data_IF_476410670424
#
_entry.id   IF_476410670424
#
_cell.length_a   1.000
_cell.length_b   1.000
_cell.length_c   1.000
_cell.angle_alpha   90.00
_cell.angle_beta   90.00
_cell.angle_gamma   90.00
#
_symmetry.space_group_name_H-M   'P 1'
#
loop_
_entity.id
_entity.type
_entity.pdbx_description
1 polymer ?
#
# COMPACT_ATOMS: atom_id res chain seq x y z
N UNK A 1 28.12 4.58 -2.54
CA UNK A 1 27.15 4.92 -0.80
C UNK A 1 27.30 6.21 -0.46
N UNK A 2 25.67 7.09 -0.39
CA UNK A 2 25.64 8.22 0.00
C UNK A 2 26.44 8.56 1.20
N UNK A 3 27.17 9.96 1.66
CA UNK A 3 27.93 10.10 2.58
C UNK A 3 27.21 10.38 4.12
N UNK A 4 26.11 9.90 3.96
CA UNK A 4 25.05 9.98 5.23
C UNK A 4 24.97 8.49 6.22
N UNK A 5 25.34 6.86 5.29
CA UNK A 5 25.82 5.84 5.23
C UNK A 5 27.45 5.53 6.21
N UNK A 6 28.02 6.44 6.80
CA UNK A 6 29.19 6.39 7.11
C UNK A 6 29.15 6.82 8.12
N UNK A 7 29.85 6.58 9.88
CA UNK A 7 29.89 7.16 10.87
C UNK A 7 30.73 7.93 10.36
N UNK A 8 30.12 9.55 10.96
CA UNK A 8 31.39 10.48 11.63
C UNK A 8 32.20 10.21 12.61
N UNK A 9 31.93 9.31 13.64
CA UNK A 9 33.27 8.57 14.54
C UNK A 9 34.71 8.41 14.07
N UNK A 10 33.85 7.41 13.22
CA UNK A 10 34.80 5.98 12.47
C UNK A 10 35.01 5.70 10.88
N UNK A 11 34.31 6.68 10.51
CA UNK A 11 34.07 6.32 8.85
C UNK A 11 34.32 4.93 7.66
N UNK A 12 33.68 4.04 8.99
CA UNK A 12 32.85 2.88 8.88
C UNK A 12 31.00 3.25 8.82
N UNK A 13 30.90 2.08 7.30
CA UNK A 13 29.75 1.96 6.90
C UNK A 13 28.62 1.66 8.20
N UNK A 14 27.49 2.38 8.20
CA UNK A 14 26.67 2.13 9.59
C UNK A 14 25.53 1.87 8.71
N UNK A 15 25.11 0.50 8.97
CA UNK A 15 23.91 0.16 8.58
C UNK A 15 22.93 0.61 8.86
N UNK A 16 21.91 0.75 10.37
CA UNK A 16 21.62 1.45 10.74
C UNK A 16 20.94 3.20 9.92
N UNK A 17 22.33 3.32 9.57
CA UNK A 17 22.14 4.86 8.83
C UNK A 17 21.97 4.88 7.71
N UNK A 18 22.06 3.77 7.03
CA UNK A 18 22.16 3.45 4.86
C UNK A 18 19.80 3.03 5.21
N UNK A 19 19.97 2.07 6.43
CA UNK A 19 18.48 2.00 6.56
C UNK A 19 17.79 3.15 6.66
N UNK A 20 17.81 4.14 7.91
CA UNK A 20 17.21 5.12 8.19
C UNK A 20 17.14 6.44 6.59
N UNK A 21 17.97 6.33 6.10
CA UNK A 21 18.39 6.70 4.83
C UNK A 21 17.45 6.04 3.61
N UNK A 22 17.61 4.87 3.47
CA UNK A 22 16.27 4.65 2.57
C UNK A 22 14.99 4.42 2.61
N UNK A 23 14.24 4.69 4.46
CA UNK A 23 13.30 4.96 4.40
C UNK A 23 13.19 5.90 4.36
N UNK A 24 13.78 7.27 4.43
CA UNK A 24 13.66 8.54 3.70
C UNK A 24 13.28 8.83 2.44
N UNK A 25 14.54 8.37 1.45
CA UNK A 25 14.26 8.40 0.19
C UNK A 25 12.76 7.79 -0.41
N UNK A 26 12.85 6.60 0.01
CA UNK A 26 11.24 5.89 -0.63
C UNK A 26 10.17 6.84 0.08
N UNK A 27 10.13 7.22 0.79
CA UNK A 27 9.29 8.27 1.26
C UNK A 27 9.01 9.57 0.94
N UNK A 28 10.27 10.37 -0.01
CA UNK A 28 10.42 10.86 -0.54
C UNK A 28 9.62 11.17 -2.27
N UNK A 29 10.21 9.45 -2.99
CA UNK A 29 10.00 9.20 -4.00
C UNK A 29 8.40 8.56 -4.26
N UNK A 30 7.75 8.13 -3.02
CA UNK A 30 6.50 8.36 -3.13
C UNK A 30 5.43 9.28 -2.77
N UNK A 31 5.93 10.49 -2.22
CA UNK A 31 5.54 11.51 -2.51
C UNK A 31 5.76 12.41 -3.51
N UNK A 32 6.91 12.50 -3.97
CA UNK A 32 7.18 13.11 -5.48
C UNK A 32 5.80 12.43 -6.17
N UNK A 33 5.54 11.38 -6.35
CA UNK A 33 4.61 10.43 -7.30
C UNK A 33 3.25 11.12 -6.91
N UNK A 34 2.84 11.28 -5.84
CA UNK A 34 1.62 12.04 -5.58
C UNK A 34 1.21 13.49 -6.49
N UNK A 35 2.30 13.88 -7.02
CA UNK A 35 2.46 15.21 -7.69
C UNK A 35 2.37 15.37 -9.31
N UNK A 36 2.90 13.87 -9.83
CA UNK A 36 2.51 13.50 -11.19
C UNK A 36 1.62 13.23 -11.92
N UNK A 37 0.87 14.70 -12.18
CA UNK A 37 -0.43 15.07 -12.21
C UNK A 37 -1.03 14.51 -13.87
N UNK A 38 -0.35 13.86 -14.51
CA UNK A 38 -0.52 13.10 -16.40
C UNK A 38 -0.39 11.42 -15.85
N UNK A 39 -0.25 11.12 -14.98
CA UNK A 39 0.11 9.88 -15.11
C UNK A 39 -0.46 8.85 -13.70
N UNK A 40 -1.22 7.54 -13.57
CA UNK A 40 -1.61 6.87 -13.07
C UNK A 40 0.00 5.95 -12.37
N UNK A 41 0.15 6.36 -10.80
CA UNK A 41 1.17 5.96 -10.02
C UNK A 41 0.70 4.46 -9.49
N UNK A 42 1.24 2.85 -10.39
CA UNK A 42 0.60 1.85 -9.36
C UNK A 42 1.80 1.12 -8.83
N UNK A 43 1.72 0.93 -7.49
CA UNK A 43 3.00 0.23 -6.76
C UNK A 43 1.92 -1.03 -6.19
N UNK A 44 2.93 -2.51 -6.93
CA UNK A 44 2.24 -3.55 -6.62
C UNK A 44 3.35 -4.19 -5.24
N UNK A 45 2.99 -5.04 -4.11
CA UNK A 45 3.96 -5.20 -3.47
C UNK A 45 2.94 -6.86 -2.92
N UNK A 46 4.00 -7.40 -1.78
CA UNK A 46 4.14 -8.55 -1.37
C UNK A 46 2.60 -8.16 0.21
N UNK A 47 1.92 -9.05 0.64
CA UNK A 47 1.02 -8.36 1.84
C UNK A 47 1.56 -9.92 2.90
N UNK A 48 2.67 -9.13 3.83
CA UNK A 48 2.85 -9.67 5.17
C UNK A 48 1.93 -9.64 5.84
N UNK A 49 1.83 -10.93 6.95
CA UNK A 49 1.40 -11.07 7.96
C UNK A 49 2.06 -11.06 9.14
N UNK A 50 1.65 -10.19 10.03
CA UNK A 50 2.41 -9.71 11.21
C UNK A 50 1.78 -10.10 12.82
N UNK A 51 1.83 -10.63 14.01
CA UNK A 51 1.53 -10.48 15.53
C UNK A 51 1.79 -9.17 16.10
N UNK A 52 1.16 -8.57 16.53
CA UNK A 52 0.85 -7.27 17.47
C UNK A 52 1.71 -8.06 18.98
N UNK A 53 1.35 -7.22 19.49
CA UNK A 53 2.02 -7.12 20.91
C UNK A 53 1.02 -8.16 21.76
N UNK A 54 -0.44 -8.47 20.83
CA UNK A 54 -1.09 -9.13 21.66
C UNK A 54 -1.87 -10.79 20.73
N UNK A 55 -0.91 -11.12 19.94
CA UNK A 55 -0.73 -12.16 19.42
C UNK A 55 -1.77 -11.85 18.15
N UNK A 56 -2.20 -11.04 17.82
CA UNK A 56 -3.59 -10.48 16.35
C UNK A 56 -2.98 -10.54 15.63
N UNK A 57 -3.30 -11.09 14.63
CA UNK A 57 -2.74 -11.17 13.19
C UNK A 57 -3.04 -9.75 12.46
N UNK A 58 -2.34 -9.17 12.05
CA UNK A 58 -1.92 -7.55 11.41
C UNK A 58 -1.49 -7.69 9.85
N UNK A 59 -2.07 -7.14 9.16
CA UNK A 59 -1.41 -7.35 7.60
C UNK A 59 -1.29 -5.87 7.26
N UNK A 60 0.37 -6.15 6.99
CA UNK A 60 0.80 -4.70 6.01
C UNK A 60 1.33 -4.71 4.97
N UNK A 61 1.64 -3.98 4.13
CA UNK A 61 2.38 -4.23 2.92
C UNK A 61 3.94 -4.47 3.47
N UNK A 62 4.75 -5.53 2.49
CA UNK A 62 5.91 -5.55 3.04
C UNK A 62 6.58 -4.74 2.48
N UNK A 63 7.37 -3.65 3.25
CA UNK A 63 8.42 -2.85 2.80
C UNK A 63 9.61 -2.94 4.07
N UNK A 64 10.56 -2.42 3.45
CA UNK A 64 12.11 -1.90 4.35
C UNK A 64 11.26 -0.56 5.00
N UNK A 65 11.71 -0.57 6.63
CA UNK A 65 11.29 -0.19 7.34
C UNK A 65 9.70 0.15 7.89
N UNK A 66 9.78 -0.46 9.36
CA UNK A 66 8.35 -0.91 9.55
C UNK A 66 7.63 0.61 9.56
N UNK A 67 7.88 2.05 9.52
CA UNK A 67 7.19 2.90 9.33
C UNK A 67 7.12 3.58 8.41
N UNK A 68 7.40 2.88 7.32
CA UNK A 68 7.38 3.41 6.02
C UNK A 68 6.18 2.36 5.55
N UNK A 69 5.63 1.32 5.82
CA UNK A 69 4.61 0.23 5.73
C UNK A 69 3.11 0.97 6.09
N UNK A 70 3.41 1.84 7.51
CA UNK A 70 2.48 2.52 7.98
C UNK A 70 1.87 3.86 7.77
N UNK A 71 3.11 4.36 6.89
CA UNK A 71 2.91 6.12 5.70
C UNK A 71 2.45 5.63 4.83
N UNK A 72 2.32 4.52 3.65
CA UNK A 72 2.17 4.25 2.69
C UNK A 72 0.37 4.65 2.34
N UNK A 73 -0.02 4.19 3.45
CA UNK A 73 -1.88 4.49 3.14
C UNK A 73 -2.59 6.01 3.43
N UNK A 74 -1.74 7.06 4.13
CA UNK A 74 -1.87 8.30 3.75
C UNK A 74 -1.57 9.25 2.52
N UNK A 75 -0.05 8.41 1.67
CA UNK A 75 -0.02 8.94 0.60
C UNK A 75 -0.47 8.48 -0.74
N UNK A 76 -1.03 7.45 -0.30
CA UNK A 76 -1.68 6.65 -1.97
C UNK A 76 -3.05 7.31 -2.20
N UNK A 77 -3.82 7.54 -3.10
CA UNK A 77 -5.40 7.24 -3.48
C UNK A 77 -5.97 6.08 -2.78
N UNK A 78 -5.57 5.11 -3.25
CA UNK A 78 -5.94 3.59 -3.39
C UNK A 78 -5.40 3.32 -2.42
N UNK A 79 -5.64 1.84 -1.73
CA UNK A 79 -4.92 0.75 -0.92
C UNK A 79 -6.18 -0.32 -1.52
N UNK A 80 -5.26 -1.65 -2.00
CA UNK A 80 -6.23 -2.72 -2.28
C UNK A 80 -5.17 -3.83 -2.21
N UNK A 81 -6.23 -4.52 -1.35
CA UNK A 81 -5.29 -5.80 -1.04
C UNK A 81 -6.02 -7.02 -1.40
N UNK A 82 -5.32 -7.70 -2.48
CA UNK A 82 -5.48 -8.95 -3.51
C UNK A 82 -5.12 -10.26 -2.74
N UNK A 83 -6.67 -10.83 -1.98
CA UNK A 83 -6.43 -12.33 -1.12
C UNK A 83 -7.53 -13.50 -1.93
N UNK A 84 -7.18 -13.80 -1.18
CA UNK A 84 -7.95 -15.48 -1.57
C UNK A 84 -9.38 -15.50 -0.54
N UNK A 85 -10.54 -15.09 -0.86
CA UNK A 85 -11.76 -15.15 -0.20
C UNK A 85 -12.60 -16.64 -0.37
N UNK A 86 -12.37 -17.16 0.99
CA UNK A 86 -13.09 -18.55 1.12
C UNK A 86 -15.16 -17.94 0.90
N UNK A 87 -15.62 -18.92 -0.26
CA UNK A 87 -17.26 -18.95 -0.23
C UNK A 87 -17.62 -20.09 0.53
N UNK A 88 -18.84 -20.15 0.46
CA UNK A 88 -19.81 -21.22 1.46
C UNK A 88 -19.33 -22.26 0.70
N UNK A 89 -19.53 -22.31 -0.27
CA UNK A 89 -19.31 -23.48 -0.89
C UNK A 89 -18.02 -23.93 -0.59
N UNK A 90 -17.01 -23.73 0.01
CA UNK A 90 -15.59 -24.26 -0.01
C UNK A 90 -14.61 -23.53 -0.99
N UNK A 91 -15.15 -22.78 -2.02
CA UNK A 91 -14.32 -22.63 -3.40
C UNK A 91 -13.61 -21.51 -2.38
N UNK A 92 -12.39 -21.16 -3.17
CA UNK A 92 -11.42 -20.05 -2.66
C UNK A 92 -11.49 -18.92 -3.96
N UNK A 93 -11.76 -17.85 -4.20
CA UNK A 93 -12.25 -16.74 -5.24
C UNK A 93 -11.01 -15.71 -4.73
N UNK A 94 -10.12 -15.56 -5.59
CA UNK A 94 -8.83 -14.52 -5.75
C UNK A 94 -9.95 -13.38 -6.00
N UNK A 95 -10.08 -12.06 -4.88
CA UNK A 95 -10.56 -10.69 -4.95
C UNK A 95 -9.84 -9.68 -4.57
N UNK A 96 -9.67 -8.74 -4.71
CA UNK A 96 -9.68 -6.99 -4.53
C UNK A 96 -10.55 -6.84 -3.33
N UNK A 97 -10.64 -6.36 -2.09
CA UNK A 97 -10.60 -5.81 -0.75
C UNK A 97 -9.99 -4.35 -1.19
N UNK A 98 -11.16 -3.81 -1.43
CA UNK A 98 -11.11 -2.30 -1.60
C UNK A 98 -11.63 -1.38 -0.46
N UNK A 99 -12.16 -1.30 0.62
CA UNK A 99 -13.14 -0.54 1.91
C UNK A 99 -11.92 -1.34 3.10
N UNK A 100 -12.05 0.24 3.24
CA UNK A 100 -10.74 0.50 4.85
C UNK A 100 -11.78 -0.53 6.01
N UNK A 101 -13.04 -0.49 6.02
CA UNK A 101 -13.75 -1.04 7.16
C UNK A 101 -14.28 -2.50 6.25
N UNK A 102 -13.53 -3.22 6.50
CA UNK A 102 -14.13 -5.02 6.15
C UNK A 102 -13.99 -6.17 6.88
N UNK A 103 -14.56 -7.00 6.57
CA UNK A 103 -14.53 -8.26 7.40
C UNK A 103 -13.20 -8.97 7.64
N UNK A 104 -12.16 -9.15 6.96
CA UNK A 104 -11.20 -9.48 7.19
C UNK A 104 -9.31 -8.93 7.94
N UNK A 105 -9.97 -7.64 7.78
CA UNK A 105 -8.50 -6.81 8.53
C UNK A 105 -7.34 -6.71 7.77
N UNK A 106 -7.84 -6.76 6.12
CA UNK A 106 -6.54 -6.25 5.41
C UNK A 106 -6.89 -4.89 5.00
N UNK A 107 -5.35 -4.76 5.03
CA UNK A 107 -4.94 -3.06 4.64
C UNK A 107 -5.97 -2.81 3.13
N UNK A 108 -6.61 -1.54 3.33
CA UNK A 108 -7.94 -1.04 1.92
C UNK A 108 -8.30 0.35 2.37
N UNK A 109 -8.14 0.47 1.29
CA UNK A 109 -8.86 2.10 0.99
C UNK A 109 -9.00 2.41 0.01
N UNK A 110 -10.42 3.09 -0.30
CA UNK A 110 -10.78 3.75 -1.46
C UNK A 110 -11.57 5.20 -1.57
N UNK A 111 -10.71 6.44 -1.73
CA UNK A 111 -10.77 7.88 -2.34
C UNK A 111 -11.64 7.95 -3.26
N UNK A 112 -11.84 7.05 -4.10
CA UNK A 112 -12.70 7.44 -4.90
C UNK A 112 -14.23 7.33 -4.63
N UNK A 113 -14.43 6.42 -3.55
CA UNK A 113 -15.77 6.07 -3.28
C UNK A 113 -16.52 5.68 -4.11
N UNK A 114 -16.09 4.66 -5.44
CA UNK A 114 -16.86 3.82 -6.24
C UNK A 114 -16.37 2.59 -5.85
N UNK A 115 -15.82 1.88 -5.05
CA UNK A 115 -15.36 0.82 -5.01
C UNK A 115 -16.29 -0.11 -4.40
N UNK A 116 -16.29 -1.49 -4.66
CA UNK A 116 -17.61 -2.28 -3.75
C UNK A 116 -16.67 -2.49 -2.94
N UNK A 117 -16.93 -3.36 -1.69
CA UNK A 117 -15.74 -3.95 -0.12
C UNK A 117 -15.06 -4.97 -1.44
N UNK A 118 -15.50 -5.66 -2.58
CA UNK A 118 -14.80 -6.86 -3.04
C UNK A 118 -15.24 -6.59 -4.11
N UNK A 119 -14.20 -6.56 -4.93
CA UNK A 119 -13.89 -6.23 -6.59
C UNK A 119 -13.45 -7.51 -6.94
N UNK A 120 -13.27 -7.81 -8.42
CA UNK A 120 -12.82 -8.92 -9.25
C UNK A 120 -11.08 -8.53 -9.35
N UNK A 121 -10.73 -9.39 -9.07
CA UNK A 121 -9.21 -9.31 -9.59
C UNK A 121 -8.62 -9.08 -10.73
N UNK A 122 -8.96 -7.83 -11.08
CA UNK A 122 -8.52 -7.00 -12.51
C UNK A 122 -8.51 -5.71 -12.46
N UNK A 123 -7.15 -5.43 -12.47
CA UNK A 123 -6.57 -3.84 -12.62
C UNK A 123 -7.27 -3.14 -13.40
N UNK A 124 -7.30 -3.55 -14.72
CA UNK A 124 -8.02 -2.57 -15.58
C UNK A 124 -9.33 -2.38 -15.40
N UNK A 125 -10.71 -2.96 -15.31
CA UNK A 125 -11.32 -2.86 -14.48
C UNK A 125 -11.85 -2.13 -13.22
N UNK A 126 -11.08 -2.23 -12.05
CA UNK A 126 -11.33 -1.59 -11.61
C UNK A 126 -10.55 -0.06 -11.24
N UNK A 127 -9.28 0.48 -12.20
CA UNK A 127 -9.15 1.45 -12.41
C UNK A 127 -10.07 2.02 -13.80
N UNK A 128 -10.30 1.19 -14.61
CA UNK A 128 -11.79 2.06 -15.62
C UNK A 128 -12.92 2.63 -14.07
N UNK A 129 -13.29 1.89 -13.49
CA UNK A 129 -14.41 2.51 -12.63
C UNK A 129 -14.47 3.12 -11.54
N UNK A 130 -13.03 3.68 -11.09
CA UNK A 130 -12.19 4.74 -10.52
C UNK A 130 -12.18 5.64 -10.85
N UNK A 131 -11.84 6.09 -12.53
CA UNK A 131 -11.81 6.89 -13.34
C UNK A 131 -13.23 7.41 -14.21
N UNK A 132 -14.37 6.40 -14.04
CA UNK A 132 -15.15 7.03 -14.32
C UNK A 132 -16.06 7.98 -13.86
N UNK A 133 -16.48 7.63 -12.26
CA UNK A 133 -16.91 8.64 -11.53
C UNK A 133 -16.04 10.07 -11.51
N UNK A 134 -15.15 10.08 -11.57
CA UNK A 134 -14.08 10.71 -11.39
C UNK A 134 -13.99 11.95 -12.96
N UNK A 135 -15.11 11.66 -13.67
CA UNK A 135 -15.56 12.17 -15.14
C UNK A 135 -17.32 12.86 -14.89
N UNK A 136 -17.44 11.90 -13.90
CA UNK A 136 -18.80 12.36 -14.29
C UNK A 136 -18.95 13.66 -13.12
N UNK A 137 -19.62 15.01 -13.90
CA UNK A 137 -20.17 16.34 -13.75
C UNK A 137 -20.78 15.95 -12.04
N UNK A 138 -20.17 16.84 -11.05
CA UNK A 138 -21.13 17.13 -9.84
C UNK A 138 -22.35 17.70 -10.33
N UNK A 139 -23.58 16.97 -10.17
CA UNK A 139 -25.09 17.70 -10.13
C UNK A 139 -25.04 18.17 -8.74
#
# INVERSE_FOLDING_TARGET
MQPECFSDRSGKEDKRAAYGLLAQEMMAWLNQFQHIRDKDTIIVGTLGQYLDDCDRPTWLPQCEGAKTASEIPGIVDEVISMVAIKKDDGTEVRSFVCQTINSWGYPAKDRSGCLNMVEEPHLGRLLAKIKAKTLAPIV
#
